data_IF_673016343575
#
_entry.id   IF_673016343575
#
_cell.length_a   1.000
_cell.length_b   1.000
_cell.length_c   1.000
_cell.angle_alpha   90.00
_cell.angle_beta   90.00
_cell.angle_gamma   90.00
#
_symmetry.space_group_name_H-M   'P 1'
#
loop_
_entity.id
_entity.type
_entity.pdbx_description
1 polymer ?
#
# COMPACT_ATOMS: atom_id res chain seq x y z
N UNK A 1 -13.35 9.12 -6.75
CA UNK A 1 -13.88 8.22 -7.10
C UNK A 1 -14.95 8.05 -6.28
N UNK A 2 -16.51 7.89 -6.43
CA UNK A 2 -17.54 7.72 -5.36
C UNK A 2 -17.50 5.83 -5.52
N UNK A 3 -17.79 5.71 -3.95
CA UNK A 3 -17.25 4.47 -3.75
C UNK A 3 -18.68 3.18 -4.63
N UNK A 4 -20.18 3.76 -4.95
CA UNK A 4 -20.53 2.87 -5.69
C UNK A 4 -20.60 2.63 -6.97
N UNK A 5 -19.12 3.36 -7.48
CA UNK A 5 -18.53 3.20 -8.81
C UNK A 5 -17.71 2.34 -8.46
N UNK A 6 -17.08 2.11 -7.51
CA UNK A 6 -15.55 0.81 -7.00
C UNK A 6 -16.86 -0.26 -6.69
N UNK A 7 -17.89 -0.20 -6.16
CA UNK A 7 -18.79 -1.41 -5.90
C UNK A 7 -18.99 -1.80 -7.19
N UNK A 8 -19.70 -1.28 -8.17
CA UNK A 8 -20.05 -1.73 -9.37
C UNK A 8 -19.48 -1.98 -10.25
N UNK A 9 -17.71 -1.46 -10.31
CA UNK A 9 -16.74 -2.37 -11.22
C UNK A 9 -16.55 -3.33 -10.38
N UNK A 10 -16.06 -3.80 -9.27
CA UNK A 10 -15.87 -4.81 -8.50
C UNK A 10 -16.69 -5.76 -9.10
N UNK A 11 -18.26 -6.03 -8.98
CA UNK A 11 -19.15 -6.35 -9.68
C UNK A 11 -18.92 -6.92 -11.16
N UNK A 12 -18.21 -6.07 -12.12
CA UNK A 12 -18.46 -6.35 -13.44
C UNK A 12 -17.01 -7.08 -13.64
N UNK A 13 -16.20 -7.01 -12.49
CA UNK A 13 -15.01 -7.52 -12.71
C UNK A 13 -15.12 -9.17 -12.38
N UNK A 14 -15.84 -9.30 -11.28
CA UNK A 14 -16.39 -10.48 -10.65
C UNK A 14 -17.12 -11.54 -11.79
N UNK A 15 -18.46 -10.43 -12.55
CA UNK A 15 -18.77 -11.48 -13.41
C UNK A 15 -17.74 -11.74 -14.86
N UNK A 16 -17.16 -11.06 -14.89
CA UNK A 16 -16.11 -11.39 -16.14
C UNK A 16 -15.16 -12.48 -15.97
N UNK A 17 -14.74 -12.45 -14.22
CA UNK A 17 -13.96 -13.41 -14.16
C UNK A 17 -14.62 -14.52 -14.22
N UNK A 18 -16.09 -14.75 -14.08
CA UNK A 18 -17.28 -15.88 -13.63
C UNK A 18 -17.46 -16.68 -15.42
N UNK A 19 -16.71 -15.25 -16.44
CA UNK A 19 -16.90 -16.14 -17.71
C UNK A 19 -18.48 -15.58 -18.23
N UNK A 20 -18.71 -14.50 -17.18
CA UNK A 20 -20.30 -14.31 -17.35
C UNK A 20 -20.94 -12.90 -18.43
N UNK A 21 -21.70 -12.92 -18.81
CA UNK A 21 -22.12 -11.59 -20.26
C UNK A 21 -22.35 -10.88 -18.63
N UNK A 22 -21.65 -10.06 -18.76
CA UNK A 22 -22.22 -8.56 -17.58
C UNK A 22 -22.82 -7.28 -17.92
N UNK A 23 -23.23 -6.54 -17.27
CA UNK A 23 -23.82 -4.92 -17.98
C UNK A 23 -22.91 -4.02 -17.41
N UNK A 24 -22.46 -3.29 -18.04
CA UNK A 24 -21.96 -2.31 -17.47
C UNK A 24 -22.36 -0.36 -18.10
N UNK A 25 -22.42 -0.07 -16.99
CA UNK A 25 -23.13 1.33 -16.60
C UNK A 25 -22.13 2.54 -17.40
N UNK A 26 -22.07 3.24 -18.29
CA UNK A 26 -21.38 4.23 -18.88
C UNK A 26 -22.40 5.94 -18.59
N UNK A 27 -21.35 7.06 -18.97
CA UNK A 27 -21.78 8.14 -19.21
C UNK A 27 -22.51 8.27 -20.98
N UNK A 28 -23.68 7.17 -21.11
CA UNK A 28 -24.58 6.98 -22.72
C UNK A 28 -24.95 5.73 -22.61
N UNK A 29 -25.30 5.23 -21.65
CA UNK A 29 -25.61 4.23 -21.53
C UNK A 29 -25.55 2.89 -21.19
N UNK A 30 -25.89 1.38 -21.29
CA UNK A 30 -25.69 0.76 -20.82
C UNK A 30 -25.35 -0.43 -21.29
N UNK A 31 -24.39 -1.40 -21.72
CA UNK A 31 -23.68 -2.24 -22.60
C UNK A 31 -23.56 -3.58 -21.95
N UNK A 32 -23.69 -4.64 -22.84
CA UNK A 32 -23.33 -5.72 -22.62
C UNK A 32 -22.14 -5.91 -23.06
N UNK A 33 -20.48 -6.71 -21.74
CA UNK A 33 -19.58 -6.80 -22.01
C UNK A 33 -19.62 -8.43 -21.66
N UNK A 34 -18.39 -8.93 -22.03
CA UNK A 34 -17.81 -10.00 -21.85
C UNK A 34 -16.13 -10.38 -22.67
N UNK A 35 -15.96 -11.82 -22.08
CA UNK A 35 -14.61 -12.00 -23.16
C UNK A 35 -15.07 -12.72 -23.90
N UNK A 36 -14.59 -12.64 -25.02
CA UNK A 36 -14.95 -12.68 -26.63
C UNK A 36 -14.86 -14.06 -26.71
N UNK A 37 -13.58 -14.62 -26.71
CA UNK A 37 -12.68 -15.85 -27.19
C UNK A 37 -12.44 -16.71 -25.58
N UNK A 38 -12.94 -16.57 -24.84
CA UNK A 38 -12.42 -17.15 -23.47
C UNK A 38 -11.43 -18.80 -23.73
N UNK A 39 -12.06 -19.26 -24.57
CA UNK A 39 -11.36 -20.99 -25.26
C UNK A 39 -9.73 -20.65 -26.06
N UNK A 40 -9.62 -19.25 -25.84
CA UNK A 40 -8.19 -19.56 -26.13
C UNK A 40 -7.05 -18.87 -24.98
N UNK A 41 -7.42 -19.51 -23.96
CA UNK A 41 -6.83 -19.08 -22.51
C UNK A 41 -5.94 -18.24 -22.62
N UNK A 42 -6.23 -17.33 -23.26
CA UNK A 42 -5.51 -16.12 -22.75
C UNK A 42 -4.81 -15.46 -21.23
N UNK A 43 -6.62 -15.65 -20.53
CA UNK A 43 -6.54 -15.29 -19.44
C UNK A 43 -7.32 -16.72 -18.61
N UNK A 44 -6.16 -17.33 -17.62
CA UNK A 44 -6.68 -18.32 -16.51
C UNK A 44 -8.39 -17.57 -16.02
N UNK A 45 -9.35 -18.04 -16.20
CA UNK A 45 -10.29 -18.51 -16.10
C UNK A 45 -10.87 -19.41 -15.11
N UNK A 46 -10.25 -20.56 -15.59
CA UNK A 46 -10.99 -21.82 -14.72
C UNK A 46 -10.61 -21.98 -13.16
N UNK A 47 -9.33 -20.79 -12.46
CA UNK A 47 -9.25 -21.18 -11.80
C UNK A 47 -9.89 -19.56 -10.23
N UNK A 48 -10.37 -19.25 -9.51
CA UNK A 48 -10.77 -18.48 -8.87
C UNK A 48 -9.58 -17.20 -8.58
N UNK A 49 -9.82 -16.12 -9.23
CA UNK A 49 -9.08 -14.86 -9.51
C UNK A 49 -9.94 -14.27 -8.26
N UNK A 50 -9.07 -14.14 -6.90
CA UNK A 50 -9.28 -13.13 -6.12
C UNK A 50 -9.11 -11.44 -5.37
N UNK A 51 -10.17 -10.92 -5.45
CA UNK A 51 -10.18 -9.62 -6.09
C UNK A 51 -9.65 -8.76 -4.36
N UNK A 52 -8.61 -8.14 -3.84
CA UNK A 52 -7.99 -7.17 -3.05
C UNK A 52 -8.58 -6.17 -3.22
N UNK A 53 -9.18 -5.22 -2.27
CA UNK A 53 -9.26 -3.68 -2.13
C UNK A 53 -8.29 -2.80 -0.90
N UNK A 54 -7.78 -1.93 -1.81
CA UNK A 54 -6.60 -1.12 -1.11
C UNK A 54 -7.99 -0.39 -0.32
N UNK A 55 -8.07 -0.37 1.30
CA UNK A 55 -8.89 0.41 1.78
C UNK A 55 -8.37 1.02 3.14
N UNK A 56 -7.99 2.47 3.15
CA UNK A 56 -7.50 3.05 4.01
C UNK A 56 -8.70 3.39 5.57
N UNK A 57 -10.20 4.36 4.93
CA UNK A 57 -10.66 4.62 5.60
C UNK A 57 -12.04 3.80 5.99
N UNK A 58 -12.90 4.24 7.27
CA UNK A 58 -13.94 3.18 7.31
C UNK A 58 -15.03 2.91 6.02
N UNK A 59 -14.96 4.02 5.51
CA UNK A 59 -16.41 3.82 4.49
C UNK A 59 -15.84 2.58 3.23
N UNK A 60 -14.37 2.57 2.77
CA UNK A 60 -13.88 1.50 2.18
C UNK A 60 -13.67 0.54 2.97
N UNK A 61 -13.44 -0.29 3.85
CA UNK A 61 -13.68 -0.90 4.86
C UNK A 61 -14.80 -1.52 4.79
N UNK A 62 -15.99 -0.52 5.37
CA UNK A 62 -16.86 -1.24 5.14
C UNK A 62 -17.83 -2.13 3.44
N UNK A 63 -17.65 -1.21 2.44
CA UNK A 63 -16.91 -1.57 1.29
C UNK A 63 -16.67 -2.70 0.94
N UNK A 64 -14.98 -2.84 1.18
CA UNK A 64 -14.57 -4.25 0.87
C UNK A 64 -15.24 -5.76 2.07
N UNK A 65 -15.61 -5.30 3.19
CA UNK A 65 -16.62 -6.07 3.80
C UNK A 65 -17.57 -6.67 3.55
N UNK A 66 -18.32 -5.76 2.70
CA UNK A 66 -19.77 -5.91 1.95
C UNK A 66 -20.01 -6.86 0.68
N UNK A 67 -18.50 -6.12 -0.11
CA UNK A 67 -18.28 -7.14 -1.00
C UNK A 67 -17.42 -8.77 -0.77
N UNK A 68 -16.83 -8.68 0.13
CA UNK A 68 -16.46 -10.34 0.65
C UNK A 68 -15.15 -10.26 -0.03
N UNK A 69 -14.42 -8.75 -0.21
CA UNK A 69 -13.19 -8.99 -0.88
C UNK A 69 -12.05 -9.13 -0.09
N UNK A 70 -11.10 -9.63 -0.34
CA UNK A 70 -9.46 -9.66 0.16
C UNK A 70 -9.45 -8.34 0.57
N UNK A 71 -8.73 -7.73 1.80
CA UNK A 71 -8.49 -6.15 2.22
C UNK A 71 -6.61 -6.35 1.67
N UNK A 72 -6.18 -4.67 1.34
CA UNK A 72 -4.79 -4.52 1.81
C UNK A 72 -4.38 -3.55 2.30
N UNK A 73 -3.24 -3.54 2.84
CA UNK A 73 -3.19 -2.07 3.68
C UNK A 73 -1.69 -1.73 2.98
N UNK A 74 -0.72 -0.37 3.62
CA UNK A 74 0.45 0.04 3.90
C UNK A 74 0.98 -0.23 5.14
N UNK A 75 2.13 0.11 5.52
CA UNK A 75 2.89 1.29 6.85
C UNK A 75 3.63 0.25 7.57
N UNK A 76 3.94 1.00 8.76
CA UNK A 76 5.09 -0.04 8.97
C UNK A 76 3.97 -1.18 10.31
N UNK A 77 4.80 -1.98 11.00
CA UNK A 77 4.45 -3.04 11.26
C UNK A 77 3.05 -3.01 12.64
N UNK A 78 3.30 -1.71 13.30
CA UNK A 78 2.10 -1.17 14.45
C UNK A 78 0.78 -0.43 13.77
N UNK A 79 1.10 -0.11 12.15
CA UNK A 79 0.64 0.64 11.91
C UNK A 79 -0.86 -0.48 11.17
N UNK A 80 0.15 -1.20 10.38
CA UNK A 80 -0.51 -2.14 9.66
C UNK A 80 -1.94 -3.06 11.29
N UNK A 81 -0.56 -3.92 11.91
CA UNK A 81 -1.45 -4.24 12.96
C UNK A 81 -2.97 -3.57 13.80
N UNK A 82 -3.21 -2.19 13.33
CA UNK A 82 -3.83 -1.41 14.53
C UNK A 82 -5.17 -1.18 13.28
N UNK A 83 -4.78 -1.19 12.12
CA UNK A 83 -5.36 -0.52 10.45
C UNK A 83 -6.50 -2.52 10.37
N UNK A 84 -5.74 -3.71 10.80
CA UNK A 84 -6.31 -5.27 10.78
C UNK A 84 -7.80 -4.81 11.65
N UNK A 85 -7.41 -4.61 13.03
CA UNK A 85 -8.09 -4.36 13.63
C UNK A 85 -9.64 -3.92 13.43
N UNK A 86 -9.07 -2.35 12.96
CA UNK A 86 -10.03 -1.75 12.22
C UNK A 86 -11.29 -2.03 11.26
N UNK A 87 -10.30 -3.23 10.69
CA UNK A 87 -10.55 -3.85 9.35
C UNK A 87 -11.80 -5.13 9.50
N UNK A 88 -11.27 -5.76 10.92
CA UNK A 88 -12.01 -7.16 11.17
C UNK A 88 -13.82 -6.34 11.74
N UNK A 89 -13.42 -5.39 13.05
CA UNK A 89 -14.38 -4.39 13.22
C UNK A 89 -15.83 -4.35 12.15
N UNK A 90 -15.42 -3.93 10.61
CA UNK A 90 -16.45 -3.38 9.90
C UNK A 90 -16.64 -4.97 8.77
N UNK A 91 -15.58 -6.02 8.87
CA UNK A 91 -15.65 -7.10 8.47
C UNK A 91 -17.11 -8.13 9.29
N UNK A 92 -17.27 -8.12 10.44
CA UNK A 92 -17.94 -8.52 11.75
C UNK A 92 -19.20 -7.76 11.41
N UNK A 93 -19.20 -6.36 11.47
CA UNK A 93 -20.28 -5.44 11.15
C UNK A 93 -21.04 -5.56 9.87
N UNK A 94 -20.49 -6.66 8.80
CA UNK A 94 -20.81 -6.88 7.65
C UNK A 94 -21.81 -8.11 7.64
N UNK A 95 -21.50 -8.95 8.63
CA UNK A 95 -22.27 -9.99 9.12
C UNK A 95 -21.25 -11.64 8.47
N UNK A 96 -19.93 -11.06 8.49
CA UNK A 96 -18.91 -12.25 8.05
C UNK A 96 -18.06 -13.10 8.69
N UNK A 97 -17.77 -14.00 9.09
CA UNK A 97 -16.42 -14.70 9.58
C UNK A 97 -15.68 -13.96 9.33
N UNK A 98 -14.88 -13.58 10.48
CA UNK A 98 -13.03 -13.58 10.73
C UNK A 98 -12.20 -13.96 10.06
N UNK A 99 -12.59 -15.53 10.14
CA UNK A 99 -11.56 -16.45 9.84
C UNK A 99 -11.21 -16.42 8.06
N UNK A 100 -13.01 -16.06 7.70
CA UNK A 100 -12.75 -15.86 5.95
C UNK A 100 -12.02 -13.96 5.54
N UNK A 101 -11.31 -13.23 6.73
CA UNK A 101 -10.76 -12.23 6.09
C UNK A 101 -9.59 -12.31 5.54
N UNK A 102 -9.12 -12.26 4.23
CA UNK A 102 -8.10 -12.45 3.60
C UNK A 102 -7.36 -11.16 3.33
N UNK A 103 -6.31 -10.75 4.42
CA UNK A 103 -5.66 -9.61 4.38
C UNK A 103 -4.23 -9.36 4.41
N UNK A 104 -3.69 -8.94 3.41
CA UNK A 104 -2.83 -8.48 2.55
C UNK A 104 -1.64 -6.96 3.35
N UNK A 105 -0.90 -7.26 4.17
CA UNK A 105 0.32 -5.84 4.24
C UNK A 105 1.31 -5.87 3.44
N UNK A 106 1.43 -4.49 2.73
CA UNK A 106 3.13 -4.32 1.93
C UNK A 106 4.28 -4.22 3.38
N UNK A 107 5.58 -4.75 3.25
CA UNK A 107 6.23 -4.54 3.81
C UNK A 107 7.60 -3.46 2.84
N UNK A 108 7.33 -2.10 3.39
CA UNK A 108 8.42 -1.65 2.59
C UNK A 108 8.86 -1.25 3.29
N UNK A 109 10.37 -1.47 2.85
CA UNK A 109 11.52 -0.98 3.46
C UNK A 109 12.89 -2.07 3.44
N UNK A 110 13.93 -1.75 3.93
CA UNK A 110 15.02 -2.65 3.92
C UNK A 110 15.70 -3.42 4.84
N UNK A 111 16.27 -4.27 4.34
CA UNK A 111 16.65 -5.23 5.12
C UNK A 111 18.21 -5.19 5.64
N UNK A 112 19.05 -4.45 7.12
CA UNK A 112 19.70 -3.91 7.32
C UNK A 112 20.71 -4.99 7.34
N UNK A 113 22.34 -4.51 6.68
CA UNK A 113 23.02 -5.36 7.08
C UNK A 113 23.51 -5.00 8.28
N UNK A 114 24.74 -6.38 8.89
CA UNK A 114 25.44 -5.84 10.25
C UNK A 114 26.25 -4.62 10.45
N UNK A 115 25.74 -4.25 11.52
CA UNK A 115 26.38 -2.78 11.72
C UNK A 115 26.12 -1.36 10.36
N UNK A 116 24.97 -1.78 9.51
CA UNK A 116 24.46 -0.42 8.55
C UNK A 116 24.17 0.21 9.07
N UNK A 117 23.59 1.61 8.85
CA UNK A 117 23.47 2.26 9.52
C UNK A 117 21.78 2.74 8.47
N UNK A 118 20.66 3.06 9.17
CA UNK A 118 19.53 2.43 8.76
C UNK A 118 19.59 3.81 7.48
N UNK A 119 20.63 4.78 7.39
CA UNK A 119 20.08 6.19 6.44
C UNK A 119 21.35 6.04 5.29
N UNK A 120 22.04 4.71 5.29
CA UNK A 120 22.98 4.58 4.54
C UNK A 120 22.61 4.80 3.01
N UNK A 121 23.41 4.36 2.02
CA UNK A 121 22.93 5.14 0.93
C UNK A 121 22.13 4.23 0.13
N UNK A 122 22.70 3.06 0.62
CA UNK A 122 21.76 1.56 0.10
C UNK A 122 20.36 1.71 0.77
N UNK A 123 20.00 1.74 2.07
CA UNK A 123 19.03 1.84 2.77
C UNK A 123 17.86 2.68 2.72
N UNK A 124 18.67 4.57 2.06
CA UNK A 124 17.91 5.67 1.54
C UNK A 124 17.18 5.18 0.16
N UNK A 125 17.79 4.73 -0.77
CA UNK A 125 17.68 4.39 -2.03
C UNK A 125 16.13 3.07 -1.75
N UNK A 126 16.23 1.56 -1.00
CA UNK A 126 15.75 1.00 -0.67
C UNK A 126 14.02 1.54 0.01
N UNK A 127 14.68 1.77 0.97
CA UNK A 127 13.26 3.08 2.01
C UNK A 127 13.05 4.09 2.41
N UNK A 128 13.92 5.22 2.01
CA UNK A 128 13.61 5.94 1.59
C UNK A 128 12.21 6.69 0.82
N UNK A 129 12.37 6.44 -0.52
CA UNK A 129 10.90 6.59 -1.29
C UNK A 129 9.76 6.01 -0.27
N UNK A 130 9.60 5.21 0.80
CA UNK A 130 8.38 4.70 1.23
C UNK A 130 8.26 5.56 2.85
N UNK A 131 9.52 6.07 3.17
CA UNK A 131 9.80 6.84 4.23
C UNK A 131 8.82 8.55 3.86
N UNK A 132 9.26 8.93 2.95
CA UNK A 132 8.92 9.99 2.44
C UNK A 132 7.44 10.16 1.92
N UNK A 133 7.02 8.41 1.54
CA UNK A 133 4.96 9.17 1.65
C UNK A 133 3.98 9.64 1.87
N UNK A 134 4.51 9.04 3.35
CA UNK A 134 3.73 10.49 4.38
C UNK A 134 3.85 11.81 4.39
N UNK A 135 5.31 12.04 3.83
CA UNK A 135 5.15 13.71 3.67
C UNK A 135 4.57 14.50 2.43
N UNK A 136 4.04 13.66 1.35
CA UNK A 136 3.65 13.62 0.24
C UNK A 136 2.04 13.52 0.72
N UNK A 137 1.25 12.89 1.12
CA UNK A 137 -0.17 12.96 1.58
C UNK A 137 -0.07 14.42 2.35
N UNK A 138 0.53 14.56 3.89
CA UNK A 138 0.43 15.51 4.75
C UNK A 138 0.63 16.74 3.84
N UNK A 139 1.64 16.78 2.75
CA UNK A 139 1.59 18.70 2.41
C UNK A 139 1.07 18.98 1.65
N UNK A 140 0.12 18.07 0.58
CA UNK A 140 -1.20 18.16 -0.29
C UNK A 140 -2.38 18.15 0.24
N UNK A 141 -2.30 17.54 1.41
CA UNK A 141 -3.83 17.26 2.03
C UNK A 141 -4.80 18.56 1.69
N UNK A 142 -4.19 19.99 1.98
CA UNK A 142 -5.03 20.92 2.35
C UNK A 142 -5.87 20.85 0.73
N UNK A 143 -4.96 20.53 -0.42
CA UNK A 143 -5.59 20.59 -1.78
C UNK A 143 -6.59 19.61 -2.25
N UNK A 144 -5.95 18.57 -2.06
CA UNK A 144 -6.11 17.39 -2.64
C UNK A 144 -6.89 16.51 -1.78
N UNK A 145 -7.32 17.14 -0.27
CA UNK A 145 -7.67 15.90 0.94
C UNK A 145 -6.21 14.86 1.28
N UNK A 146 -6.65 14.67 2.19
CA UNK A 146 -5.76 13.82 3.51
C UNK A 146 -6.20 12.19 3.07
N UNK A 147 -5.25 10.85 3.00
CA UNK A 147 -5.10 9.89 2.83
C UNK A 147 -5.29 9.01 5.17
N UNK A 148 -5.51 10.27 5.33
CA UNK A 148 -5.49 9.85 7.01
C UNK A 148 -4.51 9.23 7.97
N UNK A 149 -3.52 9.79 6.97
CA UNK A 149 -1.82 9.05 7.62
C UNK A 149 -2.02 10.35 8.89
N UNK A 150 -1.38 9.85 9.83
CA UNK A 150 -0.86 10.51 11.53
C UNK A 150 0.59 10.24 11.42
N UNK A 151 1.15 11.41 11.39
CA UNK A 151 3.00 11.67 11.48
C UNK A 151 3.12 11.79 13.07
N UNK A 152 4.09 10.70 13.45
CA UNK A 152 4.77 11.07 14.75
C UNK A 152 4.98 12.20 15.02
N UNK A 153 4.71 12.76 16.40
CA UNK A 153 4.76 14.22 16.35
C UNK A 153 7.02 14.69 16.59
N UNK A 154 7.34 13.48 16.55
CA UNK A 154 8.88 14.18 16.71
C UNK A 154 9.70 13.95 14.75
N UNK A 155 8.69 13.88 14.14
CA UNK A 155 8.83 14.14 12.80
C UNK A 155 8.06 15.39 11.85
N UNK A 156 7.49 16.32 13.09
CA UNK A 156 6.81 17.70 12.64
C UNK A 156 7.81 18.45 12.14
N UNK A 157 9.20 18.32 12.56
CA UNK A 157 10.11 19.30 11.84
C UNK A 157 10.58 19.10 10.76
N UNK A 158 10.35 17.96 10.02
CA UNK A 158 10.86 17.17 8.68
C UNK A 158 8.98 17.46 8.06
N UNK A 159 8.03 17.52 8.35
CA UNK A 159 6.86 17.93 7.69
C UNK A 159 7.22 18.99 7.28
N UNK A 160 7.31 20.18 8.44
CA UNK A 160 7.06 21.69 8.03
C UNK A 160 8.25 21.80 6.87
N UNK A 161 9.60 21.68 6.91
CA UNK A 161 10.67 21.37 6.12
C UNK A 161 9.89 21.27 4.60
N UNK A 162 9.41 19.46 4.23
CA UNK A 162 8.72 19.04 3.36
C UNK A 162 7.76 20.11 3.05
N UNK A 163 6.88 20.96 3.53
CA UNK A 163 5.78 21.91 3.06
C UNK A 163 6.41 22.77 2.17
N UNK A 164 7.69 23.56 2.85
CA UNK A 164 8.36 24.62 2.28
C UNK A 164 8.79 24.10 0.57
N UNK A 165 9.43 23.01 0.62
CA UNK A 165 9.89 22.57 -0.51
C UNK A 165 8.44 22.47 -2.01
N UNK A 166 7.19 21.36 -1.07
CA UNK A 166 6.22 21.64 -1.83
C UNK A 166 5.43 23.25 -2.22
N UNK A 167 5.49 23.91 -1.34
CA UNK A 167 5.27 25.20 -1.51
C UNK A 167 5.89 25.83 -2.81
N UNK A 168 7.43 25.59 -2.92
CA UNK A 168 8.22 26.26 -4.25
C UNK A 168 8.09 24.92 -5.35
N UNK A 169 7.02 23.91 -5.46
CA UNK A 169 6.85 23.38 -6.94
C UNK A 169 6.32 24.44 -7.92
N UNK A 170 6.33 24.46 -9.09
CA UNK A 170 5.76 24.31 -9.85
C UNK A 170 5.17 23.95 -11.21
N UNK A 171 3.86 23.97 -12.17
CA UNK A 171 3.13 25.00 -11.36
C UNK A 171 2.10 25.04 -9.86
N UNK A 172 2.03 26.18 -9.61
CA UNK A 172 1.02 26.41 -8.24
C UNK A 172 -0.23 25.38 -8.20
N UNK A 173 -0.72 25.24 -9.04
CA UNK A 173 -2.20 25.07 -9.67
C UNK A 173 -1.83 23.61 -9.68
N UNK A 174 -0.98 22.36 -9.72
CA UNK A 174 -0.51 21.65 -10.21
C UNK A 174 0.90 20.77 -9.57
N UNK A 175 1.17 21.55 -8.05
CA UNK A 175 2.03 21.20 -7.33
C UNK A 175 2.22 19.48 -7.37
N UNK A 176 1.15 18.61 -7.07
CA UNK A 176 1.05 17.45 -7.03
C UNK A 176 1.98 16.62 -8.38
N UNK A 177 2.08 17.46 -9.33
CA UNK A 177 2.74 16.64 -10.66
C UNK A 177 4.45 16.59 -10.09
N UNK A 178 4.59 17.47 -9.37
CA UNK A 178 6.22 17.35 -9.14
C UNK A 178 6.28 16.35 -7.45
N UNK A 179 5.15 16.76 -7.13
CA UNK A 179 5.34 15.74 -5.45
C UNK A 179 5.07 14.57 -5.75
N UNK A 180 4.39 13.98 -6.74
CA UNK A 180 4.40 12.89 -7.31
C UNK A 180 5.47 12.01 -7.71
N UNK A 181 6.43 13.13 -8.56
CA UNK A 181 7.48 12.69 -9.41
C UNK A 181 8.43 11.76 -8.83
N UNK A 182 8.82 10.28 -8.88
CA UNK A 182 9.52 9.31 -8.26
C UNK A 182 9.01 9.09 -7.22
N UNK A 183 7.49 9.08 -6.68
CA UNK A 183 6.62 8.88 -5.72
C UNK A 183 6.83 6.90 -5.75
N UNK A 184 7.92 6.21 -4.50
CA UNK A 184 7.85 5.23 -3.99
C UNK A 184 8.41 4.14 -4.99
N UNK A 185 9.61 5.59 -5.91
CA UNK A 185 10.65 4.81 -6.38
C UNK A 185 11.67 5.23 -6.41
N UNK A 186 11.94 6.63 -6.18
CA UNK A 186 13.71 7.15 -5.69
C UNK A 186 13.45 8.26 -4.69
N UNK A 187 13.91 8.67 -4.11
CA UNK A 187 13.89 10.00 -3.28
C UNK A 187 15.01 11.03 -4.27
N UNK A 188 13.81 12.18 -4.43
CA UNK A 188 14.67 13.17 -5.14
C UNK A 188 15.60 14.40 -4.68
N UNK A 189 16.33 14.41 -5.09
CA UNK A 189 17.40 15.14 -4.06
C UNK A 189 17.05 16.09 -3.07
N UNK A 190 16.20 17.04 -3.04
CA UNK A 190 15.63 17.80 -2.02
C UNK A 190 15.04 17.11 -1.04
N UNK A 191 14.58 16.00 -1.26
CA UNK A 191 14.23 15.12 -0.18
C UNK A 191 15.13 14.17 0.83
N UNK A 192 16.22 14.08 0.20
CA UNK A 192 17.44 13.24 0.82
C UNK A 192 17.82 13.96 2.36
N UNK A 193 17.48 15.02 2.36
CA UNK A 193 17.95 15.89 3.49
C UNK A 193 17.20 15.49 4.54
N UNK A 194 15.75 15.00 4.49
CA UNK A 194 14.75 14.80 5.30
C UNK A 194 15.40 13.30 5.71
N UNK A 195 16.05 12.81 5.44
CA UNK A 195 15.66 11.04 5.53
C UNK A 195 17.25 10.64 6.47
N UNK A 196 16.05 10.41 8.29
CA UNK A 196 17.19 9.95 9.23
C UNK A 196 16.62 8.87 9.56
N UNK A 197 17.95 7.77 9.77
CA UNK A 197 17.90 6.27 10.86
C UNK A 197 16.65 6.58 11.38
N UNK A 198 15.71 7.28 12.67
CA UNK A 198 14.88 7.20 12.91
C UNK A 198 13.58 7.19 11.83
N UNK A 199 13.60 8.22 10.74
CA UNK A 199 12.28 8.31 10.05
C UNK A 199 12.04 6.34 9.54
N UNK A 200 12.80 6.13 8.93
CA UNK A 200 13.36 5.27 8.05
C UNK A 200 12.95 3.86 8.91
N UNK A 201 13.23 3.61 9.79
CA UNK A 201 12.94 2.99 11.27
C UNK A 201 11.76 2.73 11.88
N UNK A 202 11.13 4.29 11.71
CA UNK A 202 9.52 4.31 12.20
C UNK A 202 8.64 4.19 11.08
N UNK A 203 9.09 4.47 9.90
CA UNK A 203 7.96 4.84 9.22
C UNK A 203 7.60 3.16 7.98
N UNK A 204 8.96 2.35 8.22
CA UNK A 204 9.05 1.47 6.94
C UNK A 204 9.42 -0.02 7.90
N UNK A 205 9.46 -0.72 7.05
CA UNK A 205 9.77 -2.30 6.98
C UNK A 205 11.26 -2.41 7.11
N UNK A 206 12.08 -1.43 8.04
CA UNK A 206 13.76 -1.42 7.90
C UNK A 206 14.11 -1.88 9.12
N UNK A 207 14.71 -2.85 9.27
CA UNK A 207 16.03 -3.44 10.65
C UNK A 207 16.54 -4.64 10.26
N UNK A 208 17.14 -4.90 11.08
CA UNK A 208 18.10 -6.08 10.33
C UNK A 208 17.25 -7.53 10.37
N UNK A 209 17.73 -8.18 9.87
CA UNK A 209 16.97 -9.81 9.60
C UNK A 209 16.64 -9.91 10.67
N UNK A 210 17.10 -10.55 12.02
CA UNK A 210 16.49 -10.94 13.31
C UNK A 210 15.02 -9.82 13.18
N UNK A 211 15.37 -8.79 13.45
CA UNK A 211 14.23 -7.70 13.39
C UNK A 211 13.30 -7.83 12.65
N UNK A 212 13.33 -8.30 11.32
CA UNK A 212 12.79 -8.13 11.03
C UNK A 212 11.85 -9.51 10.33
N UNK A 213 12.49 -10.72 10.77
CA UNK A 213 12.05 -11.81 11.14
C UNK A 213 10.81 -11.71 12.05
N UNK A 214 11.06 -11.01 13.58
CA UNK A 214 10.26 -10.56 14.45
C UNK A 214 9.09 -9.87 14.49
N UNK A 215 9.30 -8.94 13.07
CA UNK A 215 8.38 -8.32 12.72
C UNK A 215 7.69 -8.88 11.94
N UNK A 216 7.70 -9.65 11.24
CA UNK A 216 6.84 -10.20 10.04
C UNK A 216 5.88 -11.34 10.78
N UNK A 217 6.82 -12.36 11.86
CA UNK A 217 5.66 -13.12 13.02
C UNK A 217 5.09 -12.87 13.20
N UNK A 218 4.94 -11.13 14.01
CA UNK A 218 3.99 -10.14 14.79
C UNK A 218 2.98 -9.95 14.07
N UNK A 219 3.34 -9.77 12.37
CA UNK A 219 2.20 -9.60 11.54
C UNK A 219 1.17 -10.61 11.35
N UNK A 220 2.12 -11.85 11.36
CA UNK A 220 1.14 -13.04 10.88
C UNK A 220 0.64 -13.36 11.94
N UNK A 221 1.16 -13.29 13.24
CA UNK A 221 0.72 -13.60 14.23
C UNK A 221 -0.83 -13.02 14.55
N UNK A 222 -0.86 -11.71 14.19
CA UNK A 222 -2.32 -10.33 14.30
C UNK A 222 -3.10 -11.33 13.28
N UNK A 223 -2.95 -12.16 12.47
CA UNK A 223 -3.99 -12.59 11.12
C UNK A 223 -3.66 -11.96 10.17
N UNK A 224 -2.43 -11.60 9.80
CA UNK A 224 -2.42 -11.31 8.42
C UNK A 224 -2.33 -12.83 7.42
N UNK A 225 -2.76 -12.95 5.94
CA UNK A 225 -2.94 -14.09 5.83
C UNK A 225 -1.56 -13.93 4.49
N UNK A 226 -1.04 -12.74 4.09
CA UNK A 226 -0.30 -12.16 3.43
C UNK A 226 0.70 -11.14 3.64
N UNK A 227 2.14 -11.54 3.80
CA UNK A 227 3.08 -10.13 3.99
C UNK A 227 3.62 -10.23 2.09
N UNK A 228 3.34 -9.14 1.59
CA UNK A 228 4.17 -8.39 0.22
C UNK A 228 5.36 -7.81 0.55
N UNK A 229 6.03 -7.69 -0.34
CA UNK A 229 7.20 -6.99 -0.56
C UNK A 229 7.18 -6.06 -1.39
N UNK A 230 7.44 -4.59 -1.24
CA UNK A 230 7.75 -3.84 -2.92
C UNK A 230 8.91 -3.49 -2.65
N UNK A 231 9.71 -4.26 -4.00
CA UNK A 231 10.59 -4.08 -4.73
C UNK A 231 11.14 -2.69 -5.18
N UNK A 232 12.46 -1.96 -5.22
CA UNK A 232 12.70 -0.88 -5.38
C UNK A 232 13.60 -1.05 -6.80
N UNK A 233 13.39 -0.21 -7.82
CA UNK A 233 13.72 -0.53 -9.13
C UNK A 233 15.03 -0.52 -8.94
N UNK A 234 15.81 -0.85 -9.63
CA UNK A 234 17.40 -1.08 -9.67
C UNK A 234 18.20 -1.56 -8.48
N UNK A 235 17.02 -2.15 -7.36
CA UNK A 235 17.83 -2.60 -6.46
C UNK A 235 16.69 -4.35 -6.69
N UNK A 236 16.25 -4.50 -7.48
CA UNK A 236 14.76 -5.84 -7.24
C UNK A 236 15.29 -6.53 -6.93
N UNK A 237 16.52 -7.75 -7.59
CA UNK A 237 17.04 -8.76 -7.21
C UNK A 237 17.97 -8.71 -5.67
N UNK A 238 18.90 -7.51 -5.41
CA UNK A 238 19.05 -7.51 -4.17
C UNK A 238 18.44 -7.67 -2.84
N UNK A 239 16.99 -6.73 -3.02
CA UNK A 239 16.16 -7.15 -2.12
C UNK A 239 15.23 -8.55 -2.13
N UNK A 240 15.17 -9.02 -3.42
CA UNK A 240 14.10 -10.51 -3.44
C UNK A 240 15.41 -10.82 -2.69
N UNK A 241 16.83 -11.27 -2.64
CA UNK A 241 17.56 -11.98 -1.71
C UNK A 241 17.74 -11.55 -0.53
N UNK A 242 17.59 -10.55 -0.25
CA UNK A 242 17.65 -9.75 1.51
C UNK A 242 16.54 -10.28 2.40
N UNK A 243 15.29 -10.17 1.06
CA UNK A 243 13.62 -10.45 1.63
C UNK A 243 13.89 -12.07 2.14
N UNK A 244 14.59 -12.56 0.96
CA UNK A 244 14.07 -14.36 1.19
C UNK A 244 14.67 -14.62 2.10
N UNK A 245 15.82 -14.29 2.52
CA UNK A 245 16.15 -14.98 4.03
C UNK A 245 15.73 -14.49 5.41
N UNK A 246 14.83 -13.25 5.30
CA UNK A 246 13.85 -13.18 6.49
C UNK A 246 12.63 -13.83 6.03
N UNK A 247 12.08 -14.02 4.67
CA UNK A 247 10.81 -14.94 4.90
C UNK A 247 11.24 -16.42 4.86
N UNK A 248 12.25 -16.76 4.85
CA UNK A 248 12.31 -18.16 4.56
C UNK A 248 12.46 -18.83 5.78
N UNK A 249 12.95 -17.89 6.95
CA UNK A 249 12.73 -17.98 8.59
C UNK A 249 11.48 -17.86 9.49
N UNK A 250 10.71 -17.15 8.66
CA UNK A 250 9.06 -16.97 9.28
C UNK A 250 8.38 -18.26 9.36
#
# INVERSE_FOLDING_TARGET
>A
MKLARVEEYVRVLRGLLAKETVEWAEEGGSHKIQFLTPELKLINLDDAIPIHMSAFGPRGRALTAKLGAGWMCGGNRRGAIHALGAMREAWSAAGRNEKDLYATTFGNGCVLRDGEAADSPRARAQAGPSATMIFHDLAEQEELGSLGFKLPPQFQAQLNAYRAIYGSYQPPDARYLSNHRGHLMFLRPEEQVLITPDLIRSLTFSGTEPELIDSVRAVQAAGFSQFAVLLRAGHEFAMLEDWHRVLWKV
#
